data_IF_643877636392
#
_entry.id   IF_643877636392
#
_cell.length_a   1.000
_cell.length_b   1.000
_cell.length_c   1.000
_cell.angle_alpha   90.00
_cell.angle_beta   90.00
_cell.angle_gamma   90.00
#
_symmetry.space_group_name_H-M   'P 1'
#
loop_
_entity.id
_entity.type
_entity.pdbx_description
1 polymer ?
#
# COMPACT_ATOMS: atom_id res chain seq x y z
N UNK A 1 20.93 -14.94 25.90
CA UNK A 1 20.34 -13.44 25.20
C UNK A 1 19.85 -12.60 25.59
N UNK A 2 20.43 -11.52 25.83
CA UNK A 2 20.10 -10.28 25.93
C UNK A 2 18.96 -9.84 26.06
N UNK A 3 18.12 -9.60 27.10
CA UNK A 3 16.56 -9.45 27.64
C UNK A 3 16.07 -8.57 26.84
N UNK A 4 15.13 -9.38 25.67
CA UNK A 4 14.05 -8.50 24.46
C UNK A 4 13.44 -7.24 25.22
N UNK A 5 13.51 -5.87 24.76
CA UNK A 5 12.63 -4.81 25.40
C UNK A 5 11.22 -5.51 25.10
N UNK A 6 9.98 -4.96 25.68
CA UNK A 6 8.91 -4.92 25.54
C UNK A 6 7.88 -4.85 23.94
N UNK A 7 9.14 -4.42 23.93
CA UNK A 7 8.74 -3.92 22.15
C UNK A 7 9.09 -4.58 20.58
N UNK A 8 10.65 -4.84 21.04
CA UNK A 8 11.06 -5.70 20.17
C UNK A 8 10.73 -7.26 20.68
N UNK A 9 10.07 -7.83 21.86
CA UNK A 9 9.54 -8.78 21.81
C UNK A 9 8.30 -9.08 21.06
N UNK A 10 7.85 -7.84 21.41
CA UNK A 10 6.33 -7.16 20.54
C UNK A 10 6.61 -7.70 19.10
N UNK A 11 7.64 -7.29 18.55
CA UNK A 11 8.06 -7.17 17.02
C UNK A 11 8.17 -8.67 16.77
N UNK A 12 8.86 -9.47 17.50
CA UNK A 12 9.35 -10.72 17.78
C UNK A 12 7.97 -11.69 17.14
N UNK A 13 7.44 -11.86 18.52
CA UNK A 13 5.90 -12.45 18.34
C UNK A 13 5.21 -12.09 17.02
N UNK A 14 5.23 -10.75 16.42
CA UNK A 14 4.10 -10.69 15.47
C UNK A 14 4.91 -11.30 14.08
N UNK A 15 6.22 -10.93 13.81
CA UNK A 15 6.86 -12.04 12.67
C UNK A 15 6.85 -14.02 12.52
N UNK A 16 6.41 -14.19 14.12
CA UNK A 16 6.84 -15.57 14.07
C UNK A 16 4.69 -16.27 13.67
N UNK A 17 4.20 -14.79 13.92
CA UNK A 17 2.47 -15.39 12.98
C UNK A 17 2.34 -15.16 12.13
N UNK A 18 2.35 -16.43 10.96
CA UNK A 18 2.53 -16.02 9.77
C UNK A 18 1.05 -15.49 9.45
N UNK A 19 0.98 -14.75 8.27
CA UNK A 19 0.11 -13.56 7.92
C UNK A 19 -0.02 -13.54 6.46
N UNK A 20 -0.04 -15.10 5.30
CA UNK A 20 0.45 -14.11 3.47
C UNK A 20 -0.72 -14.18 3.53
N UNK A 21 -0.93 -13.15 2.58
CA UNK A 21 -2.25 -13.01 1.82
C UNK A 21 -2.85 -14.23 0.89
N UNK A 22 -3.99 -14.39 1.71
CA UNK A 22 -4.61 -15.28 1.07
C UNK A 22 -5.28 -15.13 -0.42
N UNK A 23 -5.35 -13.68 -1.26
CA UNK A 23 -5.26 -13.79 -2.47
C UNK A 23 -4.14 -13.91 -3.24
N UNK A 24 -2.82 -14.25 -2.90
CA UNK A 24 -1.61 -15.06 -3.52
C UNK A 24 -1.68 -15.92 -3.92
N UNK A 25 -0.91 -16.66 -4.43
CA UNK A 25 -0.54 -17.73 -4.92
C UNK A 25 0.30 -18.34 -3.59
N UNK A 26 0.00 -19.28 -2.64
CA UNK A 26 0.74 -19.49 -1.85
C UNK A 26 0.88 -21.34 -1.88
N UNK A 27 2.50 -21.95 -1.69
CA UNK A 27 2.52 -23.02 -1.29
C UNK A 27 1.58 -23.71 -0.22
N UNK A 28 1.64 -22.65 0.75
CA UNK A 28 1.90 -22.72 2.36
C UNK A 28 0.39 -21.88 2.62
N UNK A 29 -0.49 -23.33 2.43
CA UNK A 29 -2.11 -23.22 3.12
C UNK A 29 -1.79 -22.87 4.50
N UNK A 30 -1.10 -23.40 4.98
CA UNK A 30 -1.12 -23.31 6.80
C UNK A 30 -0.77 -21.82 7.17
N UNK A 31 0.30 -20.76 6.36
CA UNK A 31 0.48 -20.07 6.70
C UNK A 31 -0.34 -18.65 6.17
N UNK A 32 -1.45 -18.69 5.59
CA UNK A 32 -2.54 -18.20 4.82
C UNK A 32 -3.18 -17.45 5.90
N UNK A 33 -3.68 -16.06 5.48
CA UNK A 33 -4.77 -15.55 6.50
C UNK A 33 -4.43 -14.27 7.99
N UNK A 34 -4.80 -13.30 7.92
CA UNK A 34 -4.24 -11.91 8.71
C UNK A 34 -5.04 -12.72 10.06
N UNK A 35 -6.28 -13.96 10.20
CA UNK A 35 -7.11 -13.71 11.64
C UNK A 35 -5.91 -14.15 12.88
N UNK A 36 -4.81 -14.62 12.91
CA UNK A 36 -4.10 -15.12 14.08
C UNK A 36 -3.09 -13.63 14.37
N UNK A 37 -3.20 -13.03 13.57
CA UNK A 37 -2.40 -11.50 13.89
C UNK A 37 -3.28 -10.76 14.60
N UNK A 38 -4.58 -10.96 13.98
CA UNK A 38 -6.42 -10.06 14.32
C UNK A 38 -6.00 -10.39 15.91
N UNK A 39 -6.30 -11.96 15.93
CA UNK A 39 -6.34 -12.66 17.52
C UNK A 39 -5.36 -12.00 18.63
N UNK A 40 -4.15 -11.90 18.18
CA UNK A 40 -2.52 -11.55 18.42
C UNK A 40 -3.07 -10.09 19.65
N UNK A 41 -3.39 -9.71 18.56
CA UNK A 41 -3.69 -7.77 18.95
C UNK A 41 -5.21 -7.87 20.04
N UNK A 42 -5.83 -8.59 19.45
CA UNK A 42 -7.12 -8.93 20.20
C UNK A 42 -6.96 -9.01 21.99
N UNK A 43 -6.23 -10.15 22.07
CA UNK A 43 -5.36 -10.43 23.40
C UNK A 43 -4.56 -9.83 23.99
N UNK A 44 -4.00 -8.99 23.22
CA UNK A 44 -3.06 -7.50 24.01
C UNK A 44 -4.22 -6.76 24.41
N UNK A 45 -5.06 -6.02 23.57
CA UNK A 45 -6.25 -5.01 23.79
C UNK A 45 -6.78 -5.69 25.18
N UNK A 46 -7.44 -6.84 25.08
CA UNK A 46 -8.26 -7.38 26.43
C UNK A 46 -7.61 -7.31 27.40
N UNK A 47 -6.30 -8.37 27.46
CA UNK A 47 -5.66 -7.57 28.58
C UNK A 47 -4.63 -6.63 29.06
N UNK A 48 -5.18 -5.45 28.45
CA UNK A 48 -4.79 -3.98 28.50
C UNK A 48 -6.19 -3.24 29.05
N UNK A 49 -7.56 -4.44 28.79
CA UNK A 49 -8.90 -3.61 29.24
C UNK A 49 -9.41 -2.61 28.15
N UNK A 50 -8.91 -2.90 26.68
CA UNK A 50 -9.32 -1.62 25.70
C UNK A 50 -10.51 -2.38 25.02
N UNK A 51 -11.34 -1.62 24.20
CA UNK A 51 -12.25 -1.74 23.63
C UNK A 51 -12.06 -2.07 22.46
N UNK A 52 -11.95 -3.49 21.75
CA UNK A 52 -12.00 -3.71 20.49
C UNK A 52 -13.14 -4.15 19.36
N UNK A 53 -13.50 -4.55 18.42
CA UNK A 53 -14.25 -4.70 17.60
C UNK A 53 -13.67 -5.70 16.37
N UNK A 54 -14.20 -6.88 15.49
CA UNK A 54 -14.41 -7.46 14.26
C UNK A 54 -14.73 -6.18 13.23
N UNK A 55 -14.36 -5.72 12.03
CA UNK A 55 -14.84 -5.32 10.93
C UNK A 55 -14.94 -6.11 10.11
N UNK A 56 -16.01 -7.24 9.00
CA UNK A 56 -15.90 -7.92 8.17
C UNK A 56 -15.47 -6.97 7.02
N UNK A 57 -14.84 -7.67 5.95
CA UNK A 57 -14.05 -7.05 4.82
C UNK A 57 -14.04 -8.15 3.69
N UNK A 58 -13.72 -8.91 3.90
CA UNK A 58 -13.87 -10.17 2.53
C UNK A 58 -14.65 -11.82 3.68
N UNK A 59 -14.67 -12.57 2.80
CA UNK A 59 -15.28 -14.09 3.44
C UNK A 59 -14.05 -14.63 4.24
N UNK A 60 -13.84 -14.61 5.53
CA UNK A 60 -13.08 -14.77 6.67
C UNK A 60 -11.95 -14.06 6.90
N UNK A 61 -12.19 -12.91 6.36
CA UNK A 61 -11.21 -11.99 6.75
C UNK A 61 -11.70 -10.62 7.13
N UNK A 62 -11.21 -9.97 8.49
CA UNK A 62 -11.28 -9.42 9.03
C UNK A 62 -10.83 -8.05 9.65
N UNK A 63 -10.52 -6.50 9.22
CA UNK A 63 -10.03 -5.34 10.37
C UNK A 63 -10.47 -5.68 11.53
N UNK A 64 -9.16 -5.71 12.60
CA UNK A 64 -9.41 -5.94 14.19
C UNK A 64 -9.28 -3.73 14.00
N UNK A 65 -10.38 -3.39 15.18
CA UNK A 65 -10.42 -2.18 15.49
C UNK A 65 -10.57 -1.75 17.09
N UNK A 66 -9.33 -1.31 17.32
CA UNK A 66 -9.26 -0.94 18.85
C UNK A 66 -8.96 0.03 18.95
N UNK A 67 -9.89 0.47 20.65
CA UNK A 67 -10.28 2.05 20.56
C UNK A 67 -10.13 2.66 22.17
N UNK A 68 -8.89 3.74 21.78
CA UNK A 68 -8.92 4.32 23.45
C UNK A 68 -10.06 5.59 23.05
N UNK A 69 -10.77 5.33 23.89
CA UNK A 69 -11.43 6.37 24.26
C UNK A 69 -11.18 7.91 25.21
N UNK A 70 -11.26 9.08 24.79
CA UNK A 70 -11.00 10.17 26.02
C UNK A 70 -11.54 9.76 26.93
N UNK A 71 -11.12 10.76 28.31
CA UNK A 71 -11.94 10.47 29.09
C UNK A 71 -13.31 12.03 29.13
N UNK A 72 -12.92 12.45 28.44
CA UNK A 72 -13.98 13.78 28.01
C UNK A 72 -15.16 13.32 26.63
N UNK A 73 -15.83 14.27 26.09
CA UNK A 73 -16.29 14.13 24.93
C UNK A 73 -15.58 14.52 23.39
N UNK A 74 -15.95 13.31 23.05
CA UNK A 74 -15.10 13.22 21.50
C UNK A 74 -14.91 14.03 20.66
N UNK A 75 -14.14 14.91 20.56
CA UNK A 75 -14.00 16.43 19.57
C UNK A 75 -13.05 15.73 18.54
N UNK A 76 -12.15 14.78 18.39
CA UNK A 76 -10.82 14.85 17.79
C UNK A 76 -10.91 13.05 17.39
N UNK A 77 -10.50 12.41 16.39
CA UNK A 77 -10.14 11.49 16.02
C UNK A 77 -9.07 11.17 14.81
N UNK A 78 -7.93 9.83 15.86
CA UNK A 78 -6.76 9.62 15.29
C UNK A 78 -6.84 8.35 14.97
N UNK A 79 -6.19 7.97 13.52
CA UNK A 79 -6.05 6.52 13.49
C UNK A 79 -5.21 5.78 12.97
N UNK A 80 -4.26 4.84 13.35
CA UNK A 80 -3.18 4.38 13.51
C UNK A 80 -3.63 2.74 12.61
N UNK A 81 -2.69 2.80 11.33
CA UNK A 81 -3.42 2.13 10.30
C UNK A 81 -2.58 1.14 9.60
N UNK A 82 -1.47 0.74 10.38
CA UNK A 82 -0.61 -0.61 9.62
C UNK A 82 -1.75 -1.93 8.99
N UNK A 83 -1.11 -2.22 7.91
CA UNK A 83 -1.80 -3.70 7.66
C UNK A 83 -1.18 -5.23 8.00
N UNK A 84 -1.78 -5.85 8.16
CA UNK A 84 -1.82 -6.95 8.81
C UNK A 84 -0.67 -8.27 7.93
N UNK A 85 -1.21 -8.55 6.57
CA UNK A 85 -1.19 -9.52 5.92
C UNK A 85 0.44 -9.42 5.12
N UNK A 86 0.84 -10.17 4.46
CA UNK A 86 2.40 -10.13 3.66
C UNK A 86 2.77 -10.99 2.55
N UNK A 87 3.55 -10.42 1.71
CA UNK A 87 3.61 -11.71 1.02
C UNK A 87 4.03 -12.95 0.86
N UNK A 88 4.05 -13.72 -0.02
CA UNK A 88 4.52 -15.25 0.15
C UNK A 88 6.06 -15.30 0.40
N UNK A 89 6.04 -16.00 1.03
CA UNK A 89 7.36 -16.81 2.02
C UNK A 89 7.08 -17.92 2.06
N UNK A 90 8.58 -18.70 2.14
CA UNK A 90 8.77 -20.27 2.65
C UNK A 90 8.75 -20.12 4.84
N UNK A 91 8.39 -21.13 5.14
CA UNK A 91 8.08 -21.62 6.43
C UNK A 91 9.35 -21.12 7.67
N UNK A 92 10.41 -20.96 6.90
CA UNK A 92 12.08 -20.38 7.58
C UNK A 92 11.97 -18.86 7.63
N UNK A 93 10.93 -18.26 6.74
CA UNK A 93 11.28 -16.74 6.87
C UNK A 93 10.06 -16.32 8.19
N UNK A 94 9.17 -17.00 8.48
CA UNK A 94 8.21 -17.25 9.67
C UNK A 94 9.45 -17.37 11.46
N UNK A 95 10.23 -17.56 11.04
CA UNK A 95 11.96 -17.81 12.19
C UNK A 95 12.31 -16.93 12.24
N UNK A 96 12.09 -16.06 13.31
CA UNK A 96 12.60 -14.65 13.36
C UNK A 96 13.70 -14.64 14.18
N UNK A 97 14.72 -13.98 13.22
CA UNK A 97 16.59 -13.66 13.71
C UNK A 97 16.97 -12.56 14.20
N UNK A 98 17.72 -12.37 15.21
CA UNK A 98 18.27 -10.96 15.45
C UNK A 98 19.88 -11.02 15.42
N UNK A 99 20.33 -10.36 14.09
CA UNK A 99 21.51 -10.29 13.84
C UNK A 99 21.84 -8.74 14.41
N UNK A 100 23.05 -8.01 14.32
CA UNK A 100 23.63 -6.77 14.05
C UNK A 100 22.13 -5.24 14.50
N UNK A 101 21.53 -5.85 15.64
CA UNK A 101 20.58 -4.85 15.74
C UNK A 101 19.68 -4.34 14.67
N UNK A 102 19.16 -5.59 13.96
CA UNK A 102 17.88 -5.66 13.10
C UNK A 102 17.27 -6.83 13.31
N UNK A 103 16.44 -7.25 12.94
CA UNK A 103 15.29 -8.41 13.05
C UNK A 103 15.21 -8.89 11.69
N UNK A 104 15.26 -10.18 11.20
CA UNK A 104 14.90 -10.92 10.48
C UNK A 104 13.74 -11.19 10.21
N UNK A 105 12.96 -11.50 9.16
CA UNK A 105 12.05 -12.37 8.76
C UNK A 105 10.74 -11.99 8.39
N UNK A 106 9.98 -12.34 7.67
CA UNK A 106 8.64 -12.13 6.65
C UNK A 106 7.71 -11.27 7.08
N UNK A 107 7.55 -9.88 6.61
CA UNK A 107 6.85 -9.21 7.42
C UNK A 107 7.27 -8.27 8.87
N UNK A 108 8.42 -8.44 8.86
CA UNK A 108 9.50 -7.47 9.71
C UNK A 108 9.72 -5.81 9.06
N UNK A 109 9.91 -5.64 8.04
CA UNK A 109 10.01 -4.28 7.62
C UNK A 109 8.37 -3.83 6.93
N UNK A 110 7.69 -4.90 6.30
CA UNK A 110 6.56 -4.89 5.60
C UNK A 110 5.09 -5.64 6.26
N UNK A 111 4.38 -5.28 7.16
CA UNK A 111 4.82 -4.26 7.97
C UNK A 111 4.69 -4.10 9.20
N UNK A 112 4.76 -5.51 9.65
CA UNK A 112 4.72 -5.93 11.38
C UNK A 112 5.40 -4.83 11.74
N UNK A 113 6.73 -4.14 11.68
CA UNK A 113 7.34 -3.25 12.14
C UNK A 113 6.83 -2.10 12.85
N UNK A 114 5.73 -1.41 11.93
CA UNK A 114 5.03 -0.30 12.15
C UNK A 114 3.77 -0.68 12.90
N UNK A 115 3.44 -2.19 13.00
CA UNK A 115 2.39 -3.28 14.09
C UNK A 115 2.84 -2.48 15.19
N UNK A 116 3.76 -3.15 15.45
CA UNK A 116 4.76 -3.47 16.73
C UNK A 116 4.92 -1.70 17.36
N UNK A 117 5.71 -1.05 16.83
CA UNK A 117 5.47 0.65 16.90
C UNK A 117 4.58 1.33 17.09
N UNK A 118 3.20 0.95 16.56
CA UNK A 118 2.34 1.88 16.33
C UNK A 118 1.61 1.25 17.53
N UNK A 119 1.22 -0.14 17.85
CA UNK A 119 0.45 -0.45 18.94
C UNK A 119 1.27 -0.83 20.31
N UNK A 120 2.22 -0.82 20.25
CA UNK A 120 3.25 -0.44 21.25
C UNK A 120 2.77 1.04 22.13
N UNK A 121 3.31 2.34 21.46
CA UNK A 121 2.85 3.49 21.72
C UNK A 121 1.68 3.81 21.65
N UNK A 122 0.64 3.10 21.39
CA UNK A 122 -1.01 3.24 21.32
C UNK A 122 -1.06 2.34 22.84
N UNK A 123 -1.09 1.29 23.26
CA UNK A 123 -0.35 0.44 24.48
C UNK A 123 -0.03 1.09 25.85
N UNK A 124 0.70 1.72 25.17
CA UNK A 124 1.84 2.36 26.44
C UNK A 124 0.84 3.80 26.80
N UNK A 125 0.52 4.13 25.66
CA UNK A 125 -0.82 5.89 25.79
C UNK A 125 -1.98 5.56 26.57
N UNK A 126 -2.44 4.03 26.73
CA UNK A 126 -3.53 3.91 27.29
C UNK A 126 -3.35 3.44 28.93
N UNK A 127 -1.94 3.30 29.20
CA UNK A 127 -1.59 3.63 30.77
C UNK A 127 -1.12 4.73 31.42
N UNK A 128 -1.02 5.96 30.20
CA UNK A 128 -0.94 7.08 30.83
C UNK A 128 -1.92 7.79 31.38
N UNK A 129 -1.34 8.42 32.52
CA UNK A 129 -2.88 9.20 33.00
C UNK A 129 -3.37 10.43 32.48
N UNK A 130 -2.29 11.09 32.05
CA UNK A 130 -2.39 12.23 31.28
C UNK A 130 -2.31 11.98 29.68
N UNK A 131 -3.39 11.31 28.77
CA UNK A 131 -4.10 10.97 27.67
C UNK A 131 -4.62 12.23 27.14
N UNK A 132 -4.96 12.13 26.34
CA UNK A 132 -6.08 13.06 25.42
C UNK A 132 -7.38 12.95 26.08
N UNK A 133 -7.84 14.57 25.94
CA UNK A 133 -8.77 14.92 26.87
C UNK A 133 -9.94 14.20 26.00
N UNK A 134 -10.22 15.18 24.77
CA UNK A 134 -11.10 15.11 23.71
C UNK A 134 -10.81 14.48 22.49
N UNK A 135 -9.78 13.51 21.99
CA UNK A 135 -9.03 12.65 21.30
C UNK A 135 -8.93 11.56 21.02
N UNK A 136 -9.98 10.96 20.76
CA UNK A 136 -10.27 9.14 20.76
C UNK A 136 -8.71 8.98 19.57
N UNK A 137 -8.22 7.79 20.24
CA UNK A 137 -7.14 7.53 19.53
C UNK A 137 -7.79 5.74 18.88
N UNK A 138 -7.53 5.41 17.62
CA UNK A 138 -8.22 3.98 16.85
C UNK A 138 -7.01 3.49 16.51
N UNK A 139 -6.45 2.38 16.88
CA UNK A 139 -5.99 1.42 16.11
C UNK A 139 -6.56 0.85 15.19
N UNK A 140 -6.31 0.34 14.11
CA UNK A 140 -6.83 -0.43 12.91
C UNK A 140 -5.94 -1.33 12.17
N UNK A 141 -5.51 -2.82 12.85
CA UNK A 141 -4.89 -3.64 12.09
C UNK A 141 -5.81 -3.56 10.36
N UNK A 142 -4.94 -3.50 9.37
CA UNK A 142 -5.76 -3.64 8.21
C UNK A 142 -6.08 -5.19 7.29
N UNK A 143 -6.83 -5.42 6.51
CA UNK A 143 -6.25 -6.82 5.90
C UNK A 143 -6.27 -6.52 4.37
N UNK A 144 -5.52 -7.35 3.84
CA UNK A 144 -5.18 -7.50 1.81
C UNK A 144 -4.70 -5.65 1.39
N UNK A 145 -4.05 -5.79 1.76
CA UNK A 145 -2.95 -4.29 1.36
C UNK A 145 -2.49 -4.87 0.40
N UNK A 146 -1.50 -6.04 0.26
CA UNK A 146 -1.06 -6.85 -0.46
C UNK A 146 -1.18 -7.33 -1.79
N UNK A 147 -2.90 -6.98 -1.60
CA UNK A 147 -3.53 -7.49 -3.19
C UNK A 147 -4.31 -6.46 -3.61
N UNK A 148 -5.52 -6.46 -2.78
CA UNK A 148 -6.54 -5.44 -3.30
C UNK A 148 -6.95 -4.61 -2.31
N UNK A 149 -6.06 -3.66 -1.45
CA UNK A 149 -6.81 -3.43 -0.31
C UNK A 149 -8.35 -3.18 0.12
N UNK A 150 -8.84 -4.08 0.08
CA UNK A 150 -10.24 -4.12 0.97
C UNK A 150 -10.07 -3.77 2.41
N UNK A 151 -8.79 -4.23 3.00
CA UNK A 151 -9.31 -3.24 3.88
C UNK A 151 -9.44 -2.04 4.13
N UNK A 152 -8.43 -1.25 3.76
CA UNK A 152 -8.73 0.03 4.13
C UNK A 152 -9.94 0.64 3.34
N UNK A 153 -10.50 0.33 1.81
CA UNK A 153 -11.40 0.48 1.38
C UNK A 153 -12.45 0.21 2.13
N UNK A 154 -12.83 -0.32 2.96
CA UNK A 154 -14.00 -1.01 3.82
C UNK A 154 -14.03 -0.09 4.82
N UNK A 155 -12.34 0.24 5.76
CA UNK A 155 -12.49 1.37 6.85
C UNK A 155 -12.89 2.93 6.04
N UNK A 156 -12.79 3.01 5.22
CA UNK A 156 -13.05 4.28 4.54
C UNK A 156 -14.42 4.51 4.14
N UNK A 157 -15.54 3.00 4.21
CA UNK A 157 -16.51 3.18 3.26
C UNK A 157 -17.59 2.99 4.69
N UNK A 158 -16.99 2.05 5.85
CA UNK A 158 -18.15 1.86 6.75
C UNK A 158 -17.29 2.24 7.89
N UNK A 159 -16.31 2.55 8.09
CA UNK A 159 -15.13 3.05 9.61
C UNK A 159 -16.10 4.47 10.28
N UNK A 160 -15.27 5.30 11.02
CA UNK A 160 -15.23 6.02 11.60
C UNK A 160 -14.13 7.27 10.71
N UNK A 161 -14.92 8.57 10.19
CA UNK A 161 -13.90 9.62 9.90
C UNK A 161 -12.82 10.12 11.25
N UNK A 162 -11.62 10.51 10.62
CA UNK A 162 -10.96 10.84 11.65
C UNK A 162 -10.12 12.26 10.99
N UNK A 163 -9.79 13.15 11.86
CA UNK A 163 -8.86 14.29 11.84
C UNK A 163 -7.84 13.69 11.31
N UNK A 164 -7.10 12.68 11.18
CA UNK A 164 -5.97 11.92 10.69
C UNK A 164 -6.26 10.15 10.70
N UNK A 165 -5.38 9.82 9.62
CA UNK A 165 -5.04 8.05 9.30
C UNK A 165 -3.53 8.41 9.21
N UNK A 166 -2.22 7.64 9.89
CA UNK A 166 -1.28 7.29 9.57
C UNK A 166 -1.19 5.73 9.33
N UNK A 167 -0.63 5.50 7.98
CA UNK A 167 -1.24 3.62 7.47
C UNK A 167 0.71 3.94 7.15
N UNK A 168 1.08 2.55 8.17
CA UNK A 168 2.18 2.09 8.44
C UNK A 168 2.83 1.30 6.93
N UNK A 169 4.18 1.65 6.70
CA UNK A 169 4.79 1.48 5.49
C UNK A 169 6.31 1.72 6.14
N UNK A 170 7.01 1.06 5.37
CA UNK A 170 8.73 1.26 5.32
C UNK A 170 9.15 2.36 4.64
N UNK A 171 9.40 3.87 5.43
CA UNK A 171 9.28 5.24 5.09
C UNK A 171 10.97 6.29 5.74
N UNK A 172 11.52 5.10 6.20
CA UNK A 172 12.78 5.12 6.00
C UNK A 172 12.21 6.44 7.96
N UNK A 173 11.29 6.31 7.90
CA UNK A 173 10.78 6.95 9.17
C UNK A 173 10.63 9.09 9.38
N UNK A 174 10.14 8.93 7.69
CA UNK A 174 10.15 9.87 6.75
C UNK A 174 8.54 10.22 6.64
N UNK A 175 8.06 11.13 6.80
CA UNK A 175 6.32 11.42 6.96
C UNK A 175 6.06 11.56 5.29
N UNK A 176 5.10 10.72 4.72
CA UNK A 176 5.00 11.07 3.22
C UNK A 176 3.30 11.31 3.63
N UNK A 177 3.21 12.68 2.67
CA UNK A 177 1.74 13.26 2.48
C UNK A 177 1.56 12.76 1.12
N UNK A 178 1.92 12.32 0.24
CA UNK A 178 2.15 12.42 -0.97
C UNK A 178 2.62 10.94 -1.68
N UNK A 179 1.68 10.12 -2.27
CA UNK A 179 2.41 8.92 -3.44
C UNK A 179 1.32 8.94 -4.53
N UNK A 180 2.05 8.23 -5.84
CA UNK A 180 1.21 8.05 -6.82
C UNK A 180 0.39 6.54 -6.65
N UNK A 181 -0.45 7.08 -7.86
CA UNK A 181 -1.56 5.79 -7.60
C UNK A 181 -0.95 4.56 -8.77
N UNK A 182 -1.80 3.95 -8.95
CA UNK A 182 -1.32 2.79 -9.79
C UNK A 182 -2.59 2.25 -10.51
N UNK A 183 -2.39 2.38 -11.83
CA UNK A 183 -3.63 2.07 -13.08
C UNK A 183 -2.68 1.06 -13.56
N UNK A 184 -3.43 -0.15 -13.95
CA UNK A 184 -2.93 -1.28 -14.92
C UNK A 184 -3.60 -1.15 -15.84
N UNK A 185 -3.44 -1.56 -17.10
CA UNK A 185 -4.28 -1.07 -18.34
C UNK A 185 -4.06 -2.61 -19.34
N UNK A 186 -4.75 -3.43 -19.54
CA UNK A 186 -4.48 -3.98 -21.04
C UNK A 186 -4.72 -3.36 -22.07
N UNK A 187 -4.22 -3.47 -22.90
CA UNK A 187 -4.79 -3.39 -24.69
C UNK A 187 -4.34 -4.47 -25.27
N UNK A 188 -5.26 -4.65 -26.24
CA UNK A 188 -5.81 -5.65 -27.26
C UNK A 188 -5.55 -5.31 -28.67
N UNK A 189 -4.85 -6.29 -29.32
CA UNK A 189 -5.24 -5.81 -30.94
C UNK A 189 -5.65 -6.97 -31.67
N UNK A 190 -6.65 -7.26 -32.23
CA UNK A 190 -6.85 -8.30 -33.37
C UNK A 190 -6.61 -8.13 -34.42
N UNK A 191 -6.24 -9.51 -35.50
CA UNK A 191 -5.70 -9.72 -36.24
C UNK A 191 -6.57 -10.66 -37.58
N UNK A 192 -6.12 -11.45 -38.38
CA UNK A 192 -6.70 -12.23 -39.03
C UNK A 192 -5.65 -13.79 -38.69
N UNK A 193 -6.03 -14.74 -38.51
CA UNK A 193 -4.58 -16.32 -39.14
C UNK A 193 -4.89 -16.43 -39.98
N UNK A 194 -3.67 -16.65 -40.80
CA UNK A 194 -3.16 -17.44 -42.24
C UNK A 194 -1.91 -17.98 -41.98
N UNK A 195 -1.71 -18.88 -43.32
CA UNK A 195 -0.47 -19.60 -42.93
C UNK A 195 0.52 -18.91 -43.37
N UNK A 196 1.43 -18.84 -42.87
CA UNK A 196 2.82 -18.11 -42.74
C UNK A 196 4.09 -17.76 -44.35
N UNK A 197 3.32 -19.35 -45.13
CA UNK A 197 3.71 -18.90 -46.35
C UNK A 197 3.08 -18.19 -47.39
N UNK A 198 1.45 -17.80 -46.97
CA UNK A 198 0.87 -16.83 -47.60
C UNK A 198 -0.25 -15.60 -46.55
N UNK A 199 0.79 -14.93 -46.22
CA UNK A 199 0.96 -13.87 -45.11
C UNK A 199 -0.34 -12.53 -45.79
N UNK A 200 -0.92 -12.41 -46.55
CA UNK A 200 -1.68 -11.36 -47.46
C UNK A 200 -3.03 -12.14 -47.40
N UNK A 201 -3.31 -13.40 -47.14
CA UNK A 201 -4.42 -13.31 -46.57
C UNK A 201 -5.07 -13.31 -45.09
N UNK A 202 -3.67 -13.28 -43.96
CA UNK A 202 -4.36 -12.79 -42.63
C UNK A 202 -3.70 -11.39 -42.29
N UNK A 203 -4.06 -10.87 -40.75
CA UNK A 203 -3.63 -9.73 -41.06
C UNK A 203 -2.97 -9.66 -39.24
N UNK A 204 -1.67 -9.81 -39.59
CA UNK A 204 -0.68 -9.64 -38.28
C UNK A 204 -1.02 -9.07 -36.90
N UNK A 205 -1.52 -9.30 -36.12
CA UNK A 205 -2.30 -8.45 -34.46
C UNK A 205 -0.87 -8.03 -34.32
N UNK A 206 0.41 -8.39 -33.98
CA UNK A 206 1.78 -8.02 -33.92
C UNK A 206 2.80 -6.93 -34.55
N UNK A 207 1.94 -6.72 -35.31
CA UNK A 207 2.28 -5.39 -36.62
C UNK A 207 1.39 -4.13 -36.34
N UNK A 208 -0.04 -4.70 -35.74
CA UNK A 208 -1.28 -3.62 -35.52
C UNK A 208 -0.87 -2.91 -33.89
N UNK A 209 -0.03 -4.33 -32.80
CA UNK A 209 0.58 -3.62 -31.93
C UNK A 209 1.94 -2.91 -32.07
N UNK A 210 2.72 -2.60 -32.41
CA UNK A 210 3.72 -2.42 -33.16
C UNK A 210 4.09 -0.82 -33.17
N UNK A 211 3.05 0.11 -33.55
CA UNK A 211 3.09 1.61 -33.87
C UNK A 211 2.19 2.03 -32.07
N UNK A 212 1.53 1.17 -31.69
CA UNK A 212 0.93 1.66 -30.21
C UNK A 212 2.07 1.30 -29.23
N UNK A 213 2.78 0.20 -29.28
CA UNK A 213 4.04 0.10 -28.58
C UNK A 213 5.00 1.39 -28.09
N UNK A 214 4.98 2.06 -29.35
CA UNK A 214 6.27 2.94 -30.12
C UNK A 214 5.40 4.19 -29.38
N UNK A 215 4.75 4.56 -29.55
CA UNK A 215 3.75 5.63 -29.36
C UNK A 215 3.59 5.49 -27.27
N UNK A 216 3.93 4.31 -26.86
CA UNK A 216 3.72 4.51 -25.40
C UNK A 216 5.01 4.34 -24.39
N UNK A 217 6.07 3.97 -25.64
CA UNK A 217 7.39 4.14 -25.06
C UNK A 217 8.01 4.99 -25.08
N UNK A 218 7.58 5.72 -26.56
CA UNK A 218 8.68 7.05 -27.16
C UNK A 218 8.09 8.38 -26.99
N UNK A 219 6.46 8.39 -27.65
CA UNK A 219 5.93 9.25 -27.38
C UNK A 219 5.12 10.14 -26.53
N UNK A 220 4.36 9.19 -25.57
CA UNK A 220 3.72 9.18 -24.18
C UNK A 220 4.45 9.64 -23.12
N UNK A 221 5.74 9.35 -22.76
CA UNK A 221 6.35 9.56 -22.01
C UNK A 221 7.09 11.43 -21.95
N UNK A 222 7.01 11.53 -23.13
CA UNK A 222 7.65 13.08 -23.19
C UNK A 222 6.07 13.98 -22.78
N UNK A 223 5.05 13.69 -23.29
CA UNK A 223 3.49 14.62 -22.59
C UNK A 223 3.84 14.01 -21.44
N UNK A 224 3.95 13.06 -20.37
CA UNK A 224 3.82 13.31 -19.36
C UNK A 224 4.96 13.75 -18.45
N UNK A 225 5.75 13.82 -18.83
CA UNK A 225 7.26 14.88 -18.23
C UNK A 225 6.95 16.28 -18.28
N UNK A 226 6.06 16.61 -18.94
CA UNK A 226 5.03 18.02 -18.98
C UNK A 226 4.49 18.68 -17.68
N UNK A 227 3.83 17.95 -16.70
CA UNK A 227 3.06 17.49 -16.07
C UNK A 227 4.43 17.09 -14.72
N UNK A 228 4.01 18.00 -13.54
CA UNK A 228 5.18 17.59 -12.25
C UNK A 228 4.13 18.12 -10.86
N UNK A 229 3.73 16.97 -10.27
CA UNK A 229 4.10 17.23 -8.88
C UNK A 229 4.83 17.53 -8.07
N UNK A 230 4.93 18.73 -6.63
CA UNK A 230 6.07 18.95 -5.88
C UNK A 230 6.64 18.11 -5.60
N UNK A 231 6.01 17.00 -4.78
CA UNK A 231 6.47 15.40 -4.08
C UNK A 231 7.20 14.59 -5.11
N UNK A 232 6.28 13.82 -6.06
CA UNK A 232 6.02 12.93 -7.45
C UNK A 232 7.01 13.03 -8.40
N UNK A 233 7.10 14.39 -8.51
CA UNK A 233 7.73 14.50 -10.27
C UNK A 233 6.50 14.06 -10.80
N UNK A 234 7.40 13.63 -12.25
CA UNK A 234 6.17 13.61 -13.26
C UNK A 234 5.46 11.95 -13.33
N UNK A 235 3.85 11.78 -13.76
CA UNK A 235 3.50 10.72 -14.16
C UNK A 235 4.67 9.33 -14.87
N UNK A 236 4.20 8.43 -14.64
CA UNK A 236 5.15 7.56 -15.43
C UNK A 236 4.13 5.79 -16.55
N UNK A 237 4.85 5.86 -17.12
CA UNK A 237 4.47 4.43 -17.72
C UNK A 237 5.24 3.44 -17.80
N UNK A 238 5.46 2.30 -17.85
CA UNK A 238 6.02 1.34 -18.36
C UNK A 238 5.22 -0.26 -18.76
N UNK A 239 5.86 -0.55 -20.28
CA UNK A 239 4.76 -1.77 -20.77
C UNK A 239 5.53 -2.80 -20.06
N UNK A 240 4.65 -3.91 -19.02
CA UNK A 240 5.00 -5.05 -18.59
C UNK A 240 5.48 -6.21 -18.91
N UNK A 241 4.39 -6.05 -19.72
CA UNK A 241 4.15 -7.74 -20.40
C UNK A 241 3.48 -7.38 -22.02
N UNK A 242 4.13 -8.66 -23.05
CA UNK A 242 3.58 -8.21 -23.93
C UNK A 242 3.19 -10.03 -24.53
N UNK A 243 2.08 -10.43 -25.20
CA UNK A 243 1.90 -11.79 -25.79
C UNK A 243 1.40 -11.68 -27.29
N UNK A 244 1.64 -12.48 -27.89
CA UNK A 244 1.11 -12.57 -29.30
C UNK A 244 1.52 -13.45 -30.09
N UNK A 245 0.40 -14.10 -30.63
CA UNK A 245 1.14 -15.60 -31.72
C UNK A 245 1.07 -16.51 -30.71
N UNK A 246 1.25 -17.81 -31.95
CA UNK A 246 1.15 -19.36 -31.10
C UNK A 246 2.26 -20.07 -32.03
N UNK A 247 2.43 -19.37 -33.35
CA UNK A 247 3.69 -20.52 -33.83
C UNK A 247 4.03 -19.44 -34.79
N UNK A 248 5.73 -19.68 -35.47
CA UNK A 248 5.83 -18.96 -36.19
C UNK A 248 5.64 -19.03 -37.76
N UNK A 249 5.01 -20.03 -38.23
CA UNK A 249 4.69 -19.90 -39.43
C UNK A 249 2.73 -19.96 -39.53
N UNK A 250 2.84 -19.27 -38.34
CA UNK A 250 0.75 -18.96 -38.36
C UNK A 250 0.92 -17.19 -38.28
N UNK A 251 0.21 -16.33 -38.85
CA UNK A 251 -0.28 -15.05 -38.87
C UNK A 251 -0.80 -14.64 -37.67
N UNK A 252 -0.57 -13.74 -36.85
CA UNK A 252 -1.28 -14.05 -35.61
C UNK A 252 -2.04 -12.72 -35.35
N UNK A 253 -3.75 -13.40 -35.00
CA UNK A 253 -4.85 -13.05 -34.88
C UNK A 253 -5.19 -12.45 -33.84
N UNK A 254 -4.31 -12.17 -32.76
CA UNK A 254 -4.04 -11.82 -31.30
C UNK A 254 -2.47 -11.01 -31.11
N UNK A 255 -2.64 -9.82 -30.74
CA UNK A 255 -1.69 -10.09 -29.71
C UNK A 255 -2.10 -8.18 -28.15
N UNK A 256 -1.48 -9.02 -27.04
CA UNK A 256 -2.18 -8.08 -26.01
C UNK A 256 -0.63 -7.31 -24.92
N UNK A 257 -0.85 -6.52 -23.93
CA UNK A 257 0.14 -5.99 -23.20
C UNK A 257 -0.19 -5.61 -22.38
N UNK A 258 0.07 -5.71 -21.40
CA UNK A 258 0.02 -5.20 -19.78
C UNK A 258 0.74 -3.80 -19.66
N UNK A 259 0.20 -2.69 -19.09
CA UNK A 259 0.76 -1.53 -18.79
C UNK A 259 0.68 -1.05 -17.28
N UNK A 260 1.66 -0.88 -16.36
CA UNK A 260 1.74 0.12 -15.79
C UNK A 260 2.23 1.28 -15.77
N UNK A 261 0.75 1.96 -15.14
CA UNK A 261 1.10 3.26 -15.28
C UNK A 261 0.44 4.06 -14.32
N UNK A 262 1.42 4.95 -13.31
CA UNK A 262 1.68 5.24 -12.28
C UNK A 262 1.08 6.83 -12.26
N UNK A 263 -0.09 7.45 -11.82
CA UNK A 263 -0.62 8.82 -11.56
C UNK A 263 -0.24 9.76 -10.51
N UNK A 264 -0.61 11.08 -10.95
CA UNK A 264 -0.25 12.15 -10.15
C UNK A 264 -1.59 12.45 -9.24
N UNK A 265 -1.56 13.23 -8.33
CA UNK A 265 -2.61 13.91 -8.12
C UNK A 265 -3.21 14.62 -8.80
N UNK A 266 -4.62 14.74 -9.34
CA UNK A 266 -5.53 15.49 -10.52
C UNK A 266 -5.70 14.16 -11.55
N UNK A 267 -4.99 13.04 -11.67
CA UNK A 267 -5.28 11.91 -12.80
C UNK A 267 -6.25 11.06 -12.26
N UNK A 268 -6.85 10.98 -13.00
CA UNK A 268 -8.03 10.02 -12.71
C UNK A 268 -7.97 8.76 -14.06
N UNK A 269 -8.75 7.36 -13.34
CA UNK A 269 -8.28 6.22 -14.12
C UNK A 269 -8.85 6.51 -15.97
N UNK A 270 -10.11 7.16 -15.89
CA UNK A 270 -11.22 7.67 -16.94
C UNK A 270 -10.12 8.87 -17.94
N UNK A 271 -9.22 9.78 -17.31
CA UNK A 271 -8.63 10.88 -17.87
C UNK A 271 -7.35 10.22 -18.44
N UNK A 272 -6.85 9.41 -17.73
CA UNK A 272 -6.05 8.80 -18.06
C UNK A 272 -6.16 8.23 -19.62
N UNK A 273 -7.23 7.01 -19.47
CA UNK A 273 -7.58 6.07 -21.01
C UNK A 273 -8.17 7.12 -21.96
N UNK A 274 -8.38 8.48 -21.73
CA UNK A 274 -9.20 9.24 -22.81
C UNK A 274 -8.15 10.20 -23.00
N UNK A 275 -6.58 10.21 -22.34
CA UNK A 275 -5.37 11.04 -22.96
C UNK A 275 -4.95 10.19 -24.01
N UNK A 276 -4.82 8.64 -23.72
CA UNK A 276 -3.80 7.87 -24.20
C UNK A 276 -4.68 7.61 -25.64
N UNK A 277 -5.93 7.44 -25.49
CA UNK A 277 -7.02 7.36 -26.73
C UNK A 277 -6.90 8.61 -28.22
N UNK A 278 -7.01 9.76 -27.02
CA UNK A 278 -7.03 10.84 -27.66
C UNK A 278 -5.05 11.10 -28.26
N UNK A 279 -3.82 10.56 -27.81
CA UNK A 279 -3.22 10.08 -28.48
C UNK A 279 -2.63 9.28 -29.75
N UNK A 280 -3.41 8.06 -29.52
CA UNK A 280 -3.53 7.66 -30.84
C UNK A 280 -4.03 8.01 -32.08
N UNK A 281 -5.53 8.81 -31.91
CA UNK A 281 -6.39 9.52 -32.76
C UNK A 281 -5.25 10.56 -33.56
N UNK A 282 -4.30 11.59 -33.05
CA UNK A 282 -3.51 12.45 -33.29
C UNK A 282 -2.67 12.15 -34.16
N UNK A 283 -2.13 10.60 -34.22
CA UNK A 283 -0.95 10.17 -34.19
C UNK A 283 -1.81 9.01 -35.23
N UNK A 284 -2.91 9.03 -36.08
CA UNK A 284 -3.55 8.35 -36.80
C UNK A 284 -3.39 6.48 -36.68
N UNK A 285 -3.28 6.13 -35.44
CA UNK A 285 -2.87 4.95 -34.81
C UNK A 285 -4.50 4.56 -34.78
N UNK A 286 -4.83 3.17 -35.44
CA UNK A 286 -5.99 2.56 -34.68
C UNK A 286 -5.72 1.63 -33.28
N UNK A 287 -7.23 2.83 -32.86
CA UNK A 287 -7.04 2.28 -31.05
C UNK A 287 -7.19 0.88 -30.89
N UNK A 288 -6.60 0.39 -30.36
CA UNK A 288 -6.69 -1.14 -29.47
C UNK A 288 -7.96 -1.01 -28.62
N UNK A 289 -8.35 -2.20 -28.38
CA UNK A 289 -9.37 -2.56 -27.36
C UNK A 289 -8.45 -2.24 -26.03
N UNK A 290 -9.69 -1.68 -25.02
CA UNK A 290 -8.78 -1.29 -23.56
C UNK A 290 -9.93 -2.01 -22.77
N UNK A 291 -9.34 -2.66 -21.75
CA UNK A 291 -9.67 -3.49 -20.64
C UNK A 291 -9.25 -3.30 -19.47
N UNK A 292 -9.36 -3.01 -18.07
CA UNK A 292 -8.87 -3.04 -17.07
C UNK A 292 -8.00 -4.33 -16.39
N UNK A 293 -7.02 -4.79 -15.81
CA UNK A 293 -6.41 -5.42 -14.87
C UNK A 293 -6.51 -5.91 -13.89
N UNK A 294 -7.13 -4.78 -13.44
CA UNK A 294 -7.47 -4.57 -11.50
C UNK A 294 -9.18 -4.11 -11.84
N UNK A 295 -10.13 -4.58 -10.34
CA UNK A 295 -11.28 -4.17 -10.70
C UNK A 295 -11.78 -2.81 -9.93
N UNK A 296 -10.33 -2.55 -8.77
CA UNK A 296 -10.41 -0.88 -8.14
C UNK A 296 -9.53 -0.14 -8.46
N UNK A 297 -10.43 0.96 -8.45
CA UNK A 297 -8.91 1.95 -8.92
C UNK A 297 -7.99 2.40 -7.50
N UNK A 298 -7.17 2.61 -7.93
CA UNK A 298 -5.79 3.52 -6.80
C UNK A 298 -5.06 4.65 -7.43
N UNK A 299 -5.99 5.20 -7.01
CA UNK A 299 -5.58 6.88 -6.76
C UNK A 299 -4.53 7.04 -6.04
N UNK A 300 -3.89 8.33 -6.59
CA UNK A 300 -2.93 8.82 -5.79
C UNK A 300 -3.42 9.53 -4.66
N UNK A 301 -2.20 9.53 -3.36
CA UNK A 301 -2.77 10.28 -2.15
C UNK A 301 -2.07 11.75 -2.30
N UNK A 302 -2.93 12.77 -1.97
CA UNK A 302 -2.25 14.08 -1.69
C UNK A 302 -2.73 14.82 -0.55
N UNK A 303 -2.15 14.63 0.82
CA UNK A 303 -3.09 15.10 1.85
C UNK A 303 -1.45 16.58 2.33
N UNK A 304 -2.32 17.49 2.34
CA UNK A 304 -1.94 18.88 2.68
C UNK A 304 -1.27 19.17 3.97
N UNK A 305 0.46 19.29 3.42
CA UNK A 305 1.31 19.16 4.76
C UNK A 305 0.78 20.23 6.00
N UNK A 306 0.34 21.20 5.32
CA UNK A 306 -0.02 22.80 6.02
C UNK A 306 -1.21 22.60 7.10
N UNK A 307 -1.63 21.14 7.11
CA UNK A 307 -2.93 20.55 8.04
C UNK A 307 -2.28 20.85 9.42
N UNK A 308 -2.83 21.98 10.34
CA UNK A 308 -2.20 21.84 12.34
C UNK A 308 -2.27 20.42 12.53
N UNK A 309 -2.74 19.20 12.24
CA UNK A 309 -2.43 17.52 12.78
C UNK A 309 -1.13 17.17 12.21
N UNK A 310 -1.09 17.44 10.56
CA UNK A 310 0.01 16.98 10.17
C UNK A 310 1.41 17.75 10.52
N UNK A 311 1.09 18.94 10.43
CA UNK A 311 2.56 19.91 11.35
C UNK A 311 2.50 19.58 12.96
N UNK A 312 1.76 19.16 13.49
CA UNK A 312 2.01 18.74 14.55
C UNK A 312 2.78 16.92 14.59
N UNK A 313 2.43 16.00 13.65
CA UNK A 313 2.93 14.96 13.97
C UNK A 313 4.33 15.05 13.14
N UNK A 314 4.75 16.21 12.04
CA UNK A 314 5.72 16.25 11.93
C UNK A 314 7.08 17.08 13.19
N UNK A 315 6.53 17.54 13.75
CA UNK A 315 7.43 18.17 15.26
C UNK A 315 7.59 17.25 15.53
N UNK A 316 6.05 16.01 16.11
CA UNK A 316 6.77 15.26 17.29
C UNK A 316 7.80 13.62 16.46
N UNK A 317 7.98 13.60 15.02
CA UNK A 317 8.82 12.66 14.46
C UNK A 317 9.91 13.25 14.45
N UNK A 318 10.29 14.54 14.72
CA UNK A 318 11.77 15.28 14.15
C UNK A 318 11.83 15.67 12.61
N UNK A 319 11.02 15.82 12.19
CA UNK A 319 10.66 16.52 10.72
C UNK A 319 10.48 17.61 10.28
N UNK A 320 11.00 18.18 9.45
CA UNK A 320 10.84 19.73 8.92
C UNK A 320 9.68 19.65 7.78
N UNK A 321 9.41 18.78 7.27
CA UNK A 321 8.64 18.47 5.96
C UNK A 321 8.53 17.16 5.58
N UNK A 322 7.33 16.96 5.09
CA UNK A 322 7.09 15.85 4.15
C UNK A 322 7.50 15.54 2.71
N UNK A 323 7.56 14.24 2.66
CA UNK A 323 7.97 14.28 1.23
C UNK A 323 6.94 12.95 0.58
N UNK A 324 6.97 13.00 -1.22
CA UNK A 324 6.24 11.90 -1.80
C UNK A 324 7.12 11.00 -2.08
N UNK A 325 6.43 9.66 -2.28
CA UNK A 325 6.73 8.20 -2.69
C UNK A 325 6.23 7.89 -3.85
N UNK A 326 6.72 7.05 -4.70
CA UNK A 326 6.63 6.75 -6.16
C UNK A 326 5.22 5.15 -5.76
N UNK A 327 5.61 4.79 -4.84
CA UNK A 327 4.50 3.45 -4.62
C UNK A 327 3.45 3.59 -3.95
N UNK A 328 2.05 2.86 -4.22
CA UNK A 328 0.78 3.05 -3.72
C UNK A 328 0.57 2.24 -2.26
N UNK A 329 -0.41 3.07 -1.70
CA UNK A 329 -0.27 2.32 0.06
C UNK A 329 -1.88 2.55 0.60
N UNK A 330 -2.47 1.65 1.26
CA UNK A 330 -3.59 2.36 1.55
C UNK A 330 -4.30 3.56 2.37
N UNK A 331 -3.08 4.25 2.62
CA UNK A 331 -3.18 5.83 3.09
C UNK A 331 -4.40 6.32 1.95
N UNK A 332 -4.50 5.91 0.65
CA UNK A 332 -5.09 6.51 -0.34
C UNK A 332 -6.23 6.03 -0.24
N UNK A 333 -6.89 5.17 -0.52
CA UNK A 333 -8.55 4.80 0.29
C UNK A 333 -9.01 5.24 1.20
N UNK A 334 -8.20 5.51 2.31
CA UNK A 334 -8.68 6.11 3.26
C UNK A 334 -8.71 7.67 3.63
N UNK A 335 -7.90 8.41 2.34
CA UNK A 335 -8.17 9.66 2.27
C UNK A 335 -8.98 9.87 1.63
N UNK A 336 -9.11 9.02 0.52
CA UNK A 336 -10.78 8.78 -0.32
C UNK A 336 -11.98 9.10 0.73
N UNK A 337 -12.28 8.46 1.66
CA UNK A 337 -13.06 8.42 2.27
C UNK A 337 -13.21 9.75 3.67
N UNK A 338 -12.20 10.58 3.09
CA UNK A 338 -12.65 11.95 3.37
C UNK A 338 -12.33 11.93 4.94
N UNK A 339 -10.91 11.24 5.21
CA UNK A 339 -9.66 11.33 6.17
C UNK A 339 -8.81 11.39 5.75
N UNK A 340 -7.95 12.63 5.98
CA UNK A 340 -6.67 13.33 6.05
C UNK A 340 -5.90 11.62 6.12
N UNK A 341 -4.54 11.34 5.66
CA UNK A 341 -3.74 9.94 5.84
C UNK A 341 -2.88 10.52 5.48
N UNK A 342 -1.43 10.29 6.13
CA UNK A 342 -0.19 9.67 5.85
C UNK A 342 0.62 8.69 5.90
N UNK A 343 1.70 9.08 5.51
CA UNK A 343 2.33 6.93 5.65
C UNK A 343 3.68 7.69 6.51
N UNK A 344 4.01 6.34 7.20
CA UNK A 344 4.55 6.41 8.19
C UNK A 344 5.55 5.19 8.65
N UNK A 345 6.33 5.15 8.95
CA UNK A 345 6.83 3.70 9.44
C UNK A 345 8.73 3.09 9.50
N UNK A 346 9.01 2.52 10.15
CA UNK A 346 10.14 1.96 10.03
C UNK A 346 10.35 1.19 8.92
N UNK A 347 12.07 0.83 8.94
CA UNK A 347 12.17 0.08 7.51
C UNK A 347 12.39 0.88 6.41
N UNK A 348 13.07 0.52 4.86
CA UNK A 348 13.19 1.18 3.54
C UNK A 348 12.54 -0.55 2.99
N UNK A 349 11.76 0.54 2.23
CA UNK A 349 11.06 -0.39 1.25
C UNK A 349 11.24 -0.84 0.12
N UNK A 350 12.90 -0.94 0.04
CA UNK A 350 13.66 -1.85 -0.75
C UNK A 350 14.24 -2.99 0.11
N UNK A 351 14.02 -3.42 1.36
CA UNK A 351 14.02 -4.36 2.48
C UNK A 351 12.09 -5.12 2.20
N UNK A 352 11.26 -4.38 1.58
CA UNK A 352 9.94 -5.34 1.23
C UNK A 352 10.52 -6.61 0.18
N UNK A 353 8.89 -7.40 0.56
CA UNK A 353 9.27 -8.41 -0.91
C UNK A 353 10.63 -8.65 -0.66
N UNK A 354 11.19 -8.42 -0.15
CA UNK A 354 13.41 -9.67 -0.51
C UNK A 354 13.09 -11.25 0.35
N UNK A 355 13.67 -11.66 -0.03
CA UNK A 355 14.05 -12.87 0.53
C UNK A 355 14.97 -12.54 1.60
N UNK A 356 15.05 -11.76 2.17
CA UNK A 356 16.09 -11.56 3.45
C UNK A 356 15.79 -10.10 4.14
N UNK A 357 14.81 -10.27 4.22
CA UNK A 357 13.64 -8.94 4.44
C UNK A 357 14.08 -8.65 6.18
N UNK A 358 14.24 -7.70 6.47
CA UNK A 358 14.50 -7.05 8.03
C UNK A 358 14.04 -5.84 8.27
N UNK A 359 14.32 -5.33 9.39
CA UNK A 359 14.27 -3.96 10.26
C UNK A 359 15.22 -3.54 11.38
N UNK A 360 15.77 -2.45 11.48
CA UNK A 360 16.00 -2.19 12.32
C UNK A 360 15.17 -1.59 13.94
N UNK A 361 15.94 -2.37 14.62
CA UNK A 361 15.27 -2.66 16.09
C UNK A 361 15.26 -0.90 16.84
N UNK A 362 16.10 0.03 16.24
CA UNK A 362 16.60 1.37 16.45
C UNK A 362 15.40 2.75 15.85
N UNK A 363 15.13 1.96 14.63
CA UNK A 363 14.19 2.92 14.01
C UNK A 363 12.83 1.68 14.15
N UNK A 364 12.27 0.86 14.78
CA UNK A 364 11.20 0.31 15.26
C UNK A 364 10.53 1.04 16.57
N UNK A 365 12.11 1.43 17.37
CA UNK A 365 11.61 2.74 18.64
C UNK A 365 11.81 3.60 18.49
N UNK A 366 12.29 4.57 17.22
CA UNK A 366 12.19 5.83 17.04
C UNK A 366 11.04 6.28 16.13
N UNK A 367 10.49 4.81 15.55
CA UNK A 367 8.97 4.99 15.12
C UNK A 367 8.08 4.87 16.35
N UNK A 368 7.90 3.97 17.08
CA UNK A 368 7.16 4.00 18.74
C UNK A 368 7.57 5.25 19.44
N UNK A 369 8.31 6.05 19.53
CA UNK A 369 8.73 7.15 19.80
C UNK A 369 8.32 8.29 19.62
N UNK A 370 8.18 8.02 18.14
CA UNK A 370 7.28 9.34 16.91
C UNK A 370 5.97 9.37 17.41
N UNK A 371 5.68 7.98 17.17
CA UNK A 371 4.07 7.90 17.86
C UNK A 371 3.59 8.42 18.98
N UNK A 372 4.42 7.70 19.91
CA UNK A 372 3.93 7.93 20.83
C UNK A 372 3.68 9.82 21.60
N UNK A 373 4.99 10.12 21.51
CA UNK A 373 4.91 11.60 21.64
C UNK A 373 3.94 12.38 20.77
N UNK A 374 3.54 12.10 19.26
CA UNK A 374 2.24 12.72 18.78
C UNK A 374 1.11 12.47 19.27
N UNK A 375 0.78 11.43 19.86
CA UNK A 375 -0.54 10.98 20.82
C UNK A 375 -0.75 11.84 21.83
N UNK A 376 0.51 11.64 22.71
CA UNK A 376 0.51 12.36 23.98
C UNK A 376 -0.10 13.82 23.99
N UNK A 377 0.55 14.75 22.59
CA UNK A 377 0.44 16.24 22.76
C UNK A 377 -0.76 16.35 22.02
N UNK A 378 -2.14 15.30 21.70
CA UNK A 378 -3.31 15.58 21.54
C UNK A 378 -3.90 16.29 22.46
N UNK A 379 -4.89 17.08 22.28
CA UNK A 379 -5.38 17.69 22.47
C UNK A 379 -6.88 16.80 23.78
#
# INVERSE_FOLDING_TARGET
>A
MSRLSSLDRLLWELVEIPSINPSLECKYADFTGEERIAQFLEGKANSSGIEYRRMKVLPGRENIVIRLKPAGKIKNKVMLTPHMDVVPATPDAFVPKIKNGCLYGRGACDTKGSIASFFHAFLRLAKERNRPKNTEIIFVGLVDEEFGQAGSRTLAQKGPRANLAIAGEPTNLKVVSAHKGNLWIKLSTKGKAAHGSTPQYGRNAINNMSPILDTLTNEYPKLLSERKHPLLGSPTISVGTIRGGSQPNVVPDSCEIDIDRRTIPGETDESVKKEIKNLFRKLKIKSPEFSATRSVPCPPLDTDPSLRIVQSFLKASNRRRTIGVPYFTDASPISMGGTPALVYGPGNIAQAHSKNEWVSLKEVEKAEQSIFRFLSNLE
#
